data_IF_135138531031
#
_entry.id   IF_135138531031
#
_cell.length_a   1.000
_cell.length_b   1.000
_cell.length_c   1.000
_cell.angle_alpha   90.00
_cell.angle_beta   90.00
_cell.angle_gamma   90.00
#
_symmetry.space_group_name_H-M   'P 1'
#
loop_
_entity.id
_entity.type
_entity.pdbx_description
1 polymer ?
#
# COMPACT_ATOMS: atom_id res chain seq x y z
N UNK A 1 -23.10 26.11 25.78
CA UNK A 1 -23.75 25.11 25.83
C UNK A 1 -22.73 23.78 24.67
N UNK A 2 -21.97 22.92 25.84
CA UNK A 2 -20.74 22.22 25.14
C UNK A 2 -21.20 20.93 24.09
N UNK A 3 -21.11 21.87 23.75
CA UNK A 3 -20.84 20.35 22.13
C UNK A 3 -20.42 18.77 22.63
N UNK A 4 -21.33 17.75 23.01
CA UNK A 4 -21.00 16.64 23.26
C UNK A 4 -19.97 16.33 22.34
N UNK A 5 -18.81 15.45 22.27
CA UNK A 5 -18.47 14.57 21.19
C UNK A 5 -18.53 13.51 21.15
N UNK A 6 -18.73 13.04 19.73
CA UNK A 6 -19.52 11.66 19.79
C UNK A 6 -18.79 10.41 19.98
N UNK A 7 -19.03 9.59 20.74
CA UNK A 7 -18.96 8.61 21.39
C UNK A 7 -17.86 7.62 20.47
N UNK A 8 -16.99 7.10 20.88
CA UNK A 8 -15.75 6.16 20.33
C UNK A 8 -16.64 4.94 20.10
N UNK A 9 -16.50 4.78 19.03
CA UNK A 9 -16.72 3.09 18.49
C UNK A 9 -16.15 2.07 19.43
N UNK A 10 -16.88 1.11 20.41
CA UNK A 10 -16.31 0.04 20.73
C UNK A 10 -15.17 -0.64 19.96
N UNK A 11 -15.72 -0.86 18.75
CA UNK A 11 -14.50 -1.96 18.07
C UNK A 11 -13.50 -0.92 17.19
N UNK A 12 -13.14 0.20 17.78
CA UNK A 12 -11.93 0.74 17.25
C UNK A 12 -10.61 0.91 17.31
N UNK A 13 -10.24 -0.54 17.84
CA UNK A 13 -8.57 -1.40 17.82
C UNK A 13 -7.79 -0.51 18.52
N UNK A 14 -6.50 0.01 18.54
CA UNK A 14 -5.65 0.41 19.03
C UNK A 14 -6.20 2.02 19.03
N UNK A 15 -6.06 2.43 17.89
CA UNK A 15 -6.20 3.96 17.58
C UNK A 15 -7.65 4.54 18.78
N UNK A 16 -8.84 3.69 18.66
CA UNK A 16 -9.65 4.00 19.31
C UNK A 16 -9.24 3.70 21.01
N UNK A 17 -8.49 2.95 21.39
CA UNK A 17 -7.99 2.81 22.92
C UNK A 17 -7.60 3.90 23.24
N UNK A 18 -6.60 4.43 21.98
CA UNK A 18 -5.86 5.66 22.76
C UNK A 18 -6.32 6.91 22.88
N UNK A 19 -7.32 7.12 22.26
CA UNK A 19 -8.26 8.14 22.05
C UNK A 19 -9.22 7.98 22.78
N UNK A 20 -10.12 6.80 23.55
CA UNK A 20 -10.70 6.78 24.64
C UNK A 20 -9.74 7.42 25.46
N UNK A 21 -8.36 6.33 26.31
CA UNK A 21 -7.44 7.02 26.81
C UNK A 21 -7.07 8.26 27.37
N UNK A 22 -7.17 9.28 26.13
CA UNK A 22 -6.82 10.62 26.05
C UNK A 22 -8.41 11.51 26.48
N UNK A 23 -9.54 10.99 26.17
CA UNK A 23 -10.62 11.18 26.78
C UNK A 23 -10.21 11.11 28.58
N UNK A 24 -10.41 10.49 28.59
CA UNK A 24 -10.42 9.29 29.89
C UNK A 24 -9.39 10.71 31.12
N UNK A 25 -8.06 11.17 30.25
CA UNK A 25 -7.39 11.99 31.42
C UNK A 25 -8.13 13.32 31.17
N UNK A 26 -9.10 13.62 30.12
CA UNK A 26 -9.96 14.85 30.61
C UNK A 26 -10.91 15.04 31.47
N UNK A 27 -11.54 13.59 31.21
CA UNK A 27 -12.74 13.21 32.34
C UNK A 27 -11.96 13.12 34.32
N UNK A 28 -11.11 12.44 34.06
CA UNK A 28 -10.54 12.50 34.99
C UNK A 28 -9.95 14.16 36.30
N UNK A 29 -9.87 14.27 35.08
CA UNK A 29 -9.63 16.11 35.81
C UNK A 29 -10.91 16.92 36.11
N UNK A 30 -11.62 16.29 35.23
CA UNK A 30 -13.31 16.93 36.02
C UNK A 30 -13.45 18.55 35.24
N UNK A 31 -14.18 19.03 36.28
CA UNK A 31 -14.63 20.46 35.49
C UNK A 31 -13.36 21.58 35.57
N UNK A 32 -11.95 21.14 35.81
CA UNK A 32 -11.07 22.03 36.20
C UNK A 32 -10.36 21.59 34.89
N UNK A 33 -10.70 20.56 33.66
CA UNK A 33 -10.28 20.27 32.62
C UNK A 33 -10.37 21.50 31.79
N UNK A 34 -9.20 22.57 30.65
CA UNK A 34 -9.45 23.37 29.90
C UNK A 34 -10.12 22.37 28.80
N UNK A 35 -10.98 23.37 28.15
CA UNK A 35 -11.73 23.16 27.20
C UNK A 35 -10.80 22.86 25.99
N UNK A 36 -11.03 22.32 24.86
CA UNK A 36 -10.58 22.18 23.55
C UNK A 36 -10.96 23.22 22.82
N UNK A 37 -11.64 24.07 22.58
CA UNK A 37 -11.37 25.57 22.54
C UNK A 37 -10.92 26.44 23.53
N UNK A 38 -10.24 26.10 24.91
CA UNK A 38 -9.49 27.06 25.33
C UNK A 38 -7.94 26.21 25.21
N UNK A 39 -7.63 25.21 25.21
CA UNK A 39 -6.48 24.57 24.39
C UNK A 39 -6.09 24.94 23.19
N UNK A 40 -6.92 25.17 22.07
CA UNK A 40 -6.81 25.60 20.76
C UNK A 40 -6.28 27.30 20.64
N UNK A 41 -7.19 27.86 21.85
CA UNK A 41 -6.50 29.35 21.77
C UNK A 41 -4.78 29.68 22.32
N UNK A 42 -4.96 28.77 23.40
CA UNK A 42 -3.42 28.99 24.46
C UNK A 42 -2.30 28.04 23.42
N UNK A 43 -2.57 27.00 22.40
CA UNK A 43 -1.56 26.42 21.51
C UNK A 43 -1.14 26.44 20.70
N UNK A 44 -1.99 27.23 19.91
CA UNK A 44 -2.37 27.45 18.71
C UNK A 44 -2.87 26.46 17.39
N UNK A 45 -3.20 25.43 18.04
CA UNK A 45 -3.67 24.01 17.34
C UNK A 45 -5.03 24.25 17.17
N UNK A 46 -5.42 24.26 15.37
CA UNK A 46 -7.18 24.06 15.08
C UNK A 46 -8.30 23.28 16.00
N UNK A 47 -8.97 23.61 15.95
CA UNK A 47 -10.03 22.77 16.63
C UNK A 47 -10.34 21.73 16.22
N UNK A 48 -10.38 21.11 15.02
CA UNK A 48 -10.54 20.59 14.21
C UNK A 48 -9.50 19.46 14.28
N UNK A 49 -8.20 20.08 14.53
CA UNK A 49 -7.39 18.46 14.86
C UNK A 49 -6.96 18.52 16.04
N UNK A 50 -7.44 18.97 17.27
CA UNK A 50 -7.84 18.87 18.73
C UNK A 50 -9.14 17.57 19.00
N UNK A 51 -10.20 18.04 17.80
CA UNK A 51 -11.33 16.90 17.90
C UNK A 51 -10.73 15.74 16.75
N UNK A 52 -9.85 15.88 16.19
CA UNK A 52 -9.75 15.00 15.33
C UNK A 52 -8.71 13.86 16.10
N UNK A 53 -7.69 14.24 17.03
CA UNK A 53 -7.29 13.71 17.64
C UNK A 53 -8.10 12.39 18.53
N UNK A 54 -9.11 13.40 19.36
CA UNK A 54 -10.11 12.40 19.72
C UNK A 54 -10.73 11.45 19.19
N UNK A 55 -11.14 11.73 18.14
CA UNK A 55 -11.78 10.53 17.36
C UNK A 55 -11.51 9.40 17.27
N UNK A 56 -10.49 8.91 17.73
CA UNK A 56 -9.82 7.91 17.26
C UNK A 56 -9.86 7.02 15.76
N UNK A 57 -10.13 8.21 14.68
CA UNK A 57 -9.89 7.39 13.21
C UNK A 57 -8.27 7.39 12.78
N UNK A 58 -7.37 8.27 13.98
CA UNK A 58 -6.24 8.44 12.79
C UNK A 58 -5.22 8.55 14.39
N UNK A 59 -3.60 8.12 14.37
CA UNK A 59 -2.79 8.59 15.43
C UNK A 59 -2.61 9.72 15.52
N UNK A 60 -3.09 11.02 16.73
CA UNK A 60 -2.49 11.94 17.02
C UNK A 60 -1.20 12.43 16.61
N UNK A 61 -0.65 13.70 15.97
CA UNK A 61 0.76 14.23 16.36
C UNK A 61 1.37 14.54 17.48
N UNK A 62 2.53 14.44 17.40
CA UNK A 62 3.28 14.45 18.44
C UNK A 62 3.02 15.85 19.40
N UNK A 63 3.00 16.89 18.62
CA UNK A 63 2.44 18.21 19.16
C UNK A 63 1.27 18.27 19.75
N UNK A 64 0.32 17.47 19.48
CA UNK A 64 -1.14 17.19 19.80
C UNK A 64 -1.29 16.61 20.66
N UNK A 65 -0.78 15.77 20.74
CA UNK A 65 -0.69 15.15 22.05
C UNK A 65 0.06 15.51 23.10
N UNK A 66 1.10 15.95 22.89
CA UNK A 66 1.98 16.81 24.21
C UNK A 66 0.81 17.71 25.02
N UNK A 67 0.24 18.65 23.82
CA UNK A 67 -0.63 20.02 24.23
C UNK A 67 -1.72 19.22 24.97
N UNK A 68 -2.38 18.27 24.24
CA UNK A 68 -3.62 17.54 25.13
C UNK A 68 -3.50 17.06 26.82
N UNK A 69 -2.25 16.24 26.83
CA UNK A 69 -1.62 15.83 27.98
C UNK A 69 -1.16 16.98 29.28
N UNK A 70 -0.58 18.17 28.46
CA UNK A 70 -0.24 19.03 29.46
C UNK A 70 -1.48 20.10 29.78
N UNK A 71 -2.52 20.42 29.08
CA UNK A 71 -3.59 20.48 29.07
C UNK A 71 -4.65 19.86 29.96
N UNK A 72 -4.03 18.68 30.24
CA UNK A 72 -5.62 17.71 31.18
C UNK A 72 -4.50 17.15 32.26
N UNK A 73 -3.07 17.73 32.27
CA UNK A 73 -2.20 17.13 33.82
C UNK A 73 -1.90 15.68 33.54
N UNK A 74 -1.52 15.08 32.46
CA UNK A 74 -0.91 14.00 31.86
C UNK A 74 0.39 14.28 31.73
N UNK A 75 1.64 13.23 31.98
CA UNK A 75 3.04 13.27 31.78
C UNK A 75 3.06 13.56 30.48
N UNK A 76 3.78 14.32 29.72
CA UNK A 76 4.08 14.45 28.33
C UNK A 76 4.61 13.61 27.73
N UNK A 77 5.82 12.92 28.59
CA UNK A 77 6.91 11.88 28.25
C UNK A 77 6.28 10.63 28.39
N UNK A 78 5.34 10.73 29.30
CA UNK A 78 4.54 9.24 29.20
C UNK A 78 3.33 9.09 28.17
N UNK A 79 2.78 10.15 27.71
CA UNK A 79 2.50 10.06 26.78
C UNK A 79 2.60 9.82 25.46
N UNK A 80 3.67 10.68 24.66
CA UNK A 80 5.03 10.40 24.05
C UNK A 80 5.23 9.15 23.69
N UNK A 81 5.63 8.70 24.87
CA UNK A 81 6.04 7.27 24.95
C UNK A 81 4.97 6.23 24.55
N UNK A 82 3.75 6.40 24.97
CA UNK A 82 2.20 5.58 24.75
C UNK A 82 2.10 5.79 23.25
N UNK A 83 2.18 7.00 22.54
CA UNK A 83 1.53 7.23 21.02
C UNK A 83 2.68 6.59 20.20
N UNK A 84 4.48 6.77 20.84
CA UNK A 84 5.42 5.57 19.92
C UNK A 84 4.87 3.90 19.98
N UNK A 85 4.37 3.49 21.32
CA UNK A 85 4.16 2.39 21.44
C UNK A 85 3.01 1.93 20.64
N UNK A 86 2.03 2.25 20.41
CA UNK A 86 0.69 2.44 19.38
C UNK A 86 1.13 3.10 17.88
N UNK A 87 2.18 3.38 17.53
CA UNK A 87 2.68 3.69 16.61
C UNK A 87 3.45 2.39 16.13
N UNK A 88 4.39 1.17 16.96
CA UNK A 88 5.02 0.49 16.96
C UNK A 88 3.86 -0.64 17.18
N UNK A 89 2.92 -0.85 17.73
CA UNK A 89 1.95 -1.60 17.84
C UNK A 89 1.00 -1.63 16.14
N UNK A 90 0.82 -0.36 15.67
CA UNK A 90 0.13 -0.40 14.38
C UNK A 90 1.43 -0.70 13.59
N UNK A 91 2.30 -0.31 13.48
CA UNK A 91 3.27 -0.32 11.88
C UNK A 91 4.10 -2.04 12.83
N UNK A 92 3.60 -2.48 13.89
CA UNK A 92 4.22 -4.49 14.28
C UNK A 92 3.01 -5.09 14.13
N UNK A 93 2.05 -4.73 13.61
CA UNK A 93 0.37 -5.40 13.21
C UNK A 93 1.18 -5.51 11.97
N UNK A 94 1.52 -7.04 11.86
CA UNK A 94 2.01 -7.76 10.91
C UNK A 94 0.51 -7.39 9.30
N UNK A 95 0.83 -7.47 8.46
CA UNK A 95 0.06 -8.11 7.32
C UNK A 95 -0.42 -9.15 8.12
N UNK A 96 -1.69 -9.32 7.15
CA UNK A 96 -2.54 -10.28 8.03
C UNK A 96 -1.90 -11.71 8.02
N UNK A 97 -1.71 -12.50 8.66
CA UNK A 97 -0.77 -13.96 8.74
C UNK A 97 -1.50 -14.53 7.67
N UNK A 98 -0.34 -14.87 7.25
CA UNK A 98 -0.69 -15.91 5.47
C UNK A 98 -1.41 -16.85 5.98
N UNK A 99 -2.87 -16.40 5.38
CA UNK A 99 -3.68 -17.34 5.34
C UNK A 99 -4.05 -17.64 4.41
N UNK A 100 -3.30 -18.54 3.47
CA UNK A 100 -3.60 -19.33 2.08
C UNK A 100 -2.83 -18.49 1.04
N UNK A 101 -2.61 -18.81 -0.06
CA UNK A 101 -2.45 -18.16 -1.25
C UNK A 101 -2.46 -16.34 -1.46
N UNK A 102 -1.66 -15.57 -1.41
CA UNK A 102 -1.43 -14.27 -1.09
C UNK A 102 -2.82 -14.19 -1.69
N UNK A 103 -3.98 -13.34 -1.30
CA UNK A 103 -4.71 -12.75 -1.94
C UNK A 103 -5.12 -12.26 -3.11
N UNK A 104 -3.93 -11.87 -3.63
CA UNK A 104 -3.69 -11.37 -5.25
C UNK A 104 -3.50 -12.59 -6.11
N UNK A 105 -3.26 -14.02 -5.64
CA UNK A 105 -3.27 -14.59 -6.70
C UNK A 105 -3.98 -16.02 -6.71
N UNK A 106 -4.56 -16.53 -7.88
CA UNK A 106 -5.27 -17.74 -7.87
C UNK A 106 -4.41 -19.11 -6.84
N UNK A 107 -4.95 -20.00 -6.39
CA UNK A 107 -4.67 -21.38 -6.67
C UNK A 107 -3.62 -21.86 -7.22
N UNK A 108 -2.93 -22.90 -6.64
CA UNK A 108 -2.17 -23.78 -7.19
C UNK A 108 -2.96 -24.63 -8.90
N UNK A 109 -4.50 -25.06 -7.99
CA UNK A 109 -4.72 -25.65 -8.94
C UNK A 109 -5.54 -24.64 -9.73
N UNK A 110 -5.87 -23.77 -9.48
CA UNK A 110 -6.66 -22.57 -10.49
C UNK A 110 -5.70 -22.04 -11.53
N UNK A 111 -3.94 -22.36 -11.25
CA UNK A 111 -3.12 -21.48 -11.83
C UNK A 111 -2.91 -23.06 -12.63
N UNK A 112 -3.33 -24.56 -12.68
CA UNK A 112 -2.67 -25.49 -14.05
C UNK A 112 -4.31 -25.37 -15.13
N UNK A 113 -5.15 -25.15 -13.82
CA UNK A 113 -6.15 -25.09 -15.24
C UNK A 113 -5.85 -23.69 -16.34
N UNK A 114 -5.68 -22.34 -15.88
CA UNK A 114 -5.37 -21.53 -16.82
C UNK A 114 -4.00 -22.31 -17.63
N UNK A 115 -2.96 -22.81 -17.47
CA UNK A 115 -2.01 -23.65 -17.51
C UNK A 115 -2.40 -24.48 -19.13
N UNK A 116 -3.43 -24.82 -18.73
CA UNK A 116 -3.74 -25.93 -19.75
C UNK A 116 -4.65 -25.70 -20.84
N UNK A 117 -5.24 -24.61 -20.26
CA UNK A 117 -6.46 -24.26 -21.30
C UNK A 117 -5.81 -22.62 -22.25
N UNK A 118 -4.83 -22.27 -21.54
CA UNK A 118 -3.66 -21.41 -22.55
C UNK A 118 -2.47 -21.92 -23.46
N UNK A 119 -2.02 -20.59 -23.87
CA UNK A 119 -0.77 -21.09 -24.63
C UNK A 119 -0.15 -19.96 -24.20
N UNK A 120 1.68 -20.35 -23.59
CA UNK A 120 2.50 -19.56 -23.46
C UNK A 120 2.81 -18.70 -24.53
N UNK A 121 3.03 -17.39 -24.46
CA UNK A 121 4.04 -16.62 -24.80
C UNK A 121 5.30 -16.16 -24.20
N UNK A 122 6.09 -15.12 -24.90
CA UNK A 122 7.33 -14.72 -24.09
C UNK A 122 7.59 -13.19 -24.59
N UNK A 123 7.84 -12.47 -23.56
CA UNK A 123 7.77 -11.02 -24.13
C UNK A 123 9.02 -10.33 -23.53
N UNK A 124 10.21 -9.81 -24.80
CA UNK A 124 10.91 -8.73 -24.09
C UNK A 124 10.63 -8.06 -23.21
N UNK A 125 11.63 -7.16 -22.33
CA UNK A 125 11.34 -5.89 -21.44
C UNK A 125 10.98 -4.70 -22.46
N UNK A 126 9.91 -4.19 -22.07
CA UNK A 126 9.15 -2.96 -22.31
C UNK A 126 8.21 -3.06 -23.95
N UNK A 127 7.87 -4.65 -23.46
CA UNK A 127 6.96 -5.06 -24.48
C UNK A 127 5.46 -4.56 -23.75
N UNK A 128 4.43 -3.92 -24.70
CA UNK A 128 3.35 -3.21 -24.66
C UNK A 128 2.26 -4.84 -24.46
N UNK A 129 1.71 -5.16 -23.65
CA UNK A 129 0.69 -6.44 -23.34
C UNK A 129 -0.23 -6.37 -23.94
N UNK A 130 -0.79 -4.92 -23.05
CA UNK A 130 -2.66 -4.17 -23.17
C UNK A 130 -2.09 -2.75 -23.59
N UNK A 131 -2.95 -2.31 -24.34
CA UNK A 131 -3.19 -0.69 -23.85
C UNK A 131 -3.56 -0.18 -24.09
N UNK A 132 -4.47 0.82 -22.75
CA UNK A 132 -5.76 1.22 -22.30
C UNK A 132 -6.58 1.47 -23.41
N UNK A 133 -7.99 1.75 -23.45
CA UNK A 133 -8.89 1.47 -24.39
C UNK A 133 -8.99 1.04 -25.34
N UNK A 134 -8.08 0.22 -25.68
CA UNK A 134 -8.12 -0.82 -26.35
C UNK A 134 -8.46 -2.28 -26.33
N UNK A 135 -9.63 -2.96 -27.47
CA UNK A 135 -10.23 -4.15 -26.96
C UNK A 135 -9.26 -5.47 -27.49
N UNK A 136 -8.95 -5.40 -26.32
CA UNK A 136 -7.54 -7.01 -26.02
C UNK A 136 -8.25 -8.33 -26.27
N UNK A 137 -7.84 -9.31 -26.49
CA UNK A 137 -8.39 -10.44 -26.65
C UNK A 137 -8.54 -11.70 -25.37
N UNK A 138 -8.16 -11.29 -24.57
CA UNK A 138 -8.09 -11.95 -23.20
C UNK A 138 -7.36 -12.03 -22.09
N UNK A 139 -7.35 -13.10 -21.15
CA UNK A 139 -6.27 -12.45 -20.08
C UNK A 139 -4.98 -13.45 -19.93
N UNK A 140 -3.90 -12.45 -19.04
CA UNK A 140 -2.61 -13.20 -19.36
C UNK A 140 -2.23 -13.51 -17.76
N UNK A 141 -1.93 -15.23 -17.53
CA UNK A 141 -1.31 -15.55 -15.90
C UNK A 141 0.24 -14.99 -16.32
N UNK A 142 0.61 -14.35 -15.70
CA UNK A 142 2.51 -14.09 -15.69
C UNK A 142 3.02 -15.53 -14.55
N UNK A 143 3.73 -15.95 -15.42
CA UNK A 143 4.39 -17.40 -15.08
C UNK A 143 6.37 -16.90 -14.57
N UNK A 144 6.37 -15.83 -15.05
CA UNK A 144 7.83 -15.12 -14.50
C UNK A 144 8.11 -13.73 -15.19
N UNK A 145 8.89 -12.91 -14.50
CA UNK A 145 9.30 -11.45 -14.44
C UNK A 145 7.53 -10.81 -14.76
N UNK A 146 8.41 -9.32 -14.36
CA UNK A 146 7.80 -8.65 -13.63
C UNK A 146 6.84 -7.21 -14.53
N UNK A 147 5.66 -7.00 -14.93
CA UNK A 147 4.73 -6.00 -15.17
C UNK A 147 4.24 -4.93 -15.11
N UNK A 148 4.58 -3.81 -15.11
CA UNK A 148 3.73 -2.42 -14.49
C UNK A 148 2.65 -2.40 -14.89
N UNK A 149 1.21 -2.09 -14.50
CA UNK A 149 -0.14 -1.51 -14.80
C UNK A 149 -0.04 0.05 -14.90
N UNK A 150 -0.51 0.65 -15.83
CA UNK A 150 -0.58 2.23 -15.80
C UNK A 150 -2.15 2.65 -16.81
N UNK A 151 -2.55 3.65 -16.06
CA UNK A 151 -3.14 4.60 -16.80
C UNK A 151 -2.35 5.97 -17.61
N UNK A 152 -2.85 6.65 -18.45
CA UNK A 152 -2.80 7.63 -19.05
C UNK A 152 -2.94 8.55 -17.90
N UNK A 153 -1.59 10.22 -18.26
CA UNK A 153 -2.34 11.20 -17.55
C UNK A 153 -2.19 11.86 -18.29
N UNK A 154 -3.36 13.15 -18.24
CA UNK A 154 -3.29 14.55 -18.67
C UNK A 154 -2.24 14.81 -18.80
N UNK A 155 -0.87 14.91 -17.85
CA UNK A 155 0.33 15.76 -18.23
C UNK A 155 1.49 14.84 -19.04
N UNK A 156 0.83 13.52 -19.60
CA UNK A 156 1.70 12.50 -20.66
C UNK A 156 3.04 12.03 -19.73
N UNK A 157 2.66 11.82 -18.28
CA UNK A 157 3.61 11.20 -17.95
C UNK A 157 2.65 9.70 -17.07
N UNK A 158 2.62 8.48 -17.38
CA UNK A 158 1.84 7.56 -17.13
C UNK A 158 1.50 7.53 -15.67
N UNK A 159 0.63 7.37 -14.85
CA UNK A 159 0.25 6.82 -13.36
C UNK A 159 0.69 5.30 -13.52
N UNK A 160 1.46 4.52 -12.42
CA UNK A 160 1.64 3.07 -12.37
C UNK A 160 0.46 2.71 -11.21
N UNK A 161 -0.50 2.28 -11.77
CA UNK A 161 -1.50 1.84 -10.48
C UNK A 161 -1.10 0.44 -9.96
N UNK A 162 0.43 -0.04 -10.59
CA UNK A 162 0.57 -1.22 -9.79
C UNK A 162 1.56 -2.23 -10.56
N UNK A 163 2.61 -2.74 -9.71
CA UNK A 163 3.50 -4.20 -10.53
C UNK A 163 3.05 -5.38 -9.90
N UNK A 164 2.96 -5.90 -11.24
CA UNK A 164 2.34 -7.56 -10.58
C UNK A 164 3.48 -8.26 -11.37
N UNK A 165 3.17 -9.84 -10.76
CA UNK A 165 4.74 -11.08 -10.88
C UNK A 165 3.94 -12.25 -11.45
N UNK A 166 4.95 -13.41 -10.86
CA UNK A 166 4.24 -14.52 -10.66
C UNK A 166 3.33 -15.04 -10.22
N UNK A 167 2.21 -15.72 -10.86
CA UNK A 167 1.18 -16.15 -10.26
C UNK A 167 -0.11 -14.91 -10.48
N UNK A 168 0.06 -13.61 -11.07
CA UNK A 168 -0.94 -12.84 -11.04
C UNK A 168 -1.26 -12.81 -12.41
N UNK A 169 -2.50 -12.30 -12.11
CA UNK A 169 -3.73 -12.39 -13.39
C UNK A 169 -3.53 -11.01 -14.13
N UNK A 170 -3.78 -10.69 -15.71
CA UNK A 170 -3.59 -9.58 -16.32
C UNK A 170 -4.93 -9.44 -17.12
N UNK A 171 -5.18 -8.32 -17.61
CA UNK A 171 -6.78 -7.73 -18.42
C UNK A 171 -8.08 -8.69 -18.07
N UNK A 172 -8.17 -9.12 -16.46
CA UNK A 172 -9.05 -10.07 -16.17
C UNK A 172 -10.57 -9.36 -15.70
N UNK A 173 -10.23 -7.62 -15.75
CA UNK A 173 -11.42 -6.49 -15.23
C UNK A 173 -11.47 -6.29 -17.09
N UNK A 174 -11.46 -6.40 -17.66
CA UNK A 174 -11.85 -6.18 -18.90
C UNK A 174 -12.69 -7.86 -19.70
N UNK A 175 -11.93 -8.25 -19.53
CA UNK A 175 -12.60 -10.22 -19.96
C UNK A 175 -13.88 -9.95 -19.00
N UNK A 176 -13.81 -9.89 -17.93
CA UNK A 176 -15.36 -10.27 -16.80
C UNK A 176 -16.09 -9.04 -17.62
N UNK A 177 -16.09 -7.93 -17.48
CA UNK A 177 -17.12 -6.47 -17.58
C UNK A 177 -17.18 -6.77 -19.80
N UNK A 178 -16.40 -7.32 -19.85
CA UNK A 178 -16.54 -7.61 -21.96
C UNK A 178 -15.93 -5.87 -22.54
N UNK A 179 -15.77 -5.28 -21.68
CA UNK A 179 -15.12 -4.01 -21.95
C UNK A 179 -13.81 -3.53 -22.70
N UNK A 180 -13.33 -2.33 -22.92
CA UNK A 180 -12.00 -2.24 -23.20
C UNK A 180 -10.97 -2.21 -21.98
N UNK A 181 -9.68 -2.65 -22.22
CA UNK A 181 -8.58 -3.03 -21.36
C UNK A 181 -8.62 -1.36 -20.38
N UNK A 182 -8.55 -1.67 -18.85
CA UNK A 182 -8.62 -0.02 -18.38
C UNK A 182 -7.79 0.43 -18.32
N UNK A 183 -6.52 -0.37 -18.24
CA UNK A 183 -5.07 0.15 -17.94
C UNK A 183 -3.95 -0.30 -18.98
N UNK A 184 -3.15 0.16 -19.33
CA UNK A 184 -1.93 -0.26 -20.50
C UNK A 184 -1.23 -1.24 -19.04
N UNK A 185 -0.28 -2.02 -20.11
CA UNK A 185 0.73 -2.93 -19.34
C UNK A 185 1.58 -2.84 -20.00
N UNK A 186 3.03 -2.94 -19.07
CA UNK A 186 4.09 -3.52 -19.71
C UNK A 186 5.29 -3.58 -19.24
N UNK A 187 6.05 -4.68 -19.66
CA UNK A 187 6.84 -5.47 -19.33
C UNK A 187 8.26 -4.91 -18.54
N UNK A 188 8.38 -5.25 -17.58
CA UNK A 188 9.51 -4.68 -17.10
C UNK A 188 10.74 -5.22 -16.73
N UNK A 189 10.60 -6.70 -16.58
CA UNK A 189 11.73 -7.55 -17.31
C UNK A 189 11.26 -7.94 -18.23
N UNK A 190 12.40 -9.26 -18.92
CA UNK A 190 11.60 -10.38 -20.04
C UNK A 190 10.83 -11.14 -18.86
N UNK A 191 9.36 -11.60 -19.31
CA UNK A 191 8.49 -11.88 -19.29
C UNK A 191 7.98 -13.15 -19.62
N UNK A 192 7.36 -13.84 -19.23
CA UNK A 192 6.28 -15.22 -19.40
C UNK A 192 5.56 -14.84 -19.14
N UNK A 193 4.23 -15.70 -20.02
CA UNK A 193 3.00 -15.41 -19.84
C UNK A 193 2.52 -16.45 -20.14
N UNK A 194 0.93 -16.91 -19.40
CA UNK A 194 0.40 -17.87 -20.22
C UNK A 194 -0.98 -16.96 -20.67
N UNK A 195 -1.20 -17.15 -22.36
CA UNK A 195 -2.50 -16.46 -22.52
C UNK A 195 -3.80 -17.65 -22.66
N UNK A 196 -4.84 -16.89 -22.44
CA UNK A 196 -5.98 -17.19 -22.21
C UNK A 196 -7.10 -16.59 -22.92
N UNK A 197 -7.91 -16.72 -24.12
CA UNK A 197 -8.92 -15.98 -24.66
C UNK A 197 -9.87 -15.30 -23.67
N UNK A 198 -10.76 -14.30 -23.91
CA UNK A 198 -11.74 -14.22 -22.99
C UNK A 198 -12.66 -15.08 -22.57
N UNK A 199 -13.19 -15.88 -24.02
CA UNK A 199 -14.59 -17.14 -23.97
C UNK A 199 -14.03 -17.90 -23.00
N UNK A 200 -12.82 -18.21 -23.17
CA UNK A 200 -12.28 -19.38 -22.05
C UNK A 200 -11.64 -18.78 -20.99
N UNK A 201 -11.35 -17.65 -20.27
CA UNK A 201 -12.03 -17.53 -19.31
C UNK A 201 -13.15 -17.18 -18.59
N UNK A 202 -13.98 -16.87 -19.46
CA UNK A 202 -15.10 -16.66 -18.84
C UNK A 202 -16.02 -17.97 -18.81
N UNK A 203 -15.90 -19.03 -19.57
CA UNK A 203 -16.06 -20.24 -19.23
C UNK A 203 -15.62 -20.71 -18.07
N UNK A 204 -13.61 -20.57 -17.78
CA UNK A 204 -13.86 -21.07 -16.99
C UNK A 204 -14.51 -20.59 -15.36
N UNK A 205 -14.62 -19.45 -15.87
CA UNK A 205 -15.38 -18.63 -14.09
C UNK A 205 -16.37 -19.40 -14.05
N UNK A 206 -17.10 -19.30 -14.54
CA UNK A 206 -18.58 -19.84 -15.12
C UNK A 206 -18.86 -21.63 -14.05
N UNK A 207 -17.97 -22.25 -14.81
CA UNK A 207 -17.91 -23.86 -14.87
C UNK A 207 -17.63 -24.10 -13.58
N UNK A 208 -16.49 -23.24 -13.06
CA UNK A 208 -15.72 -23.38 -11.77
C UNK A 208 -15.85 -22.56 -10.79
N UNK A 209 -16.81 -22.32 -9.75
CA UNK A 209 -17.50 -21.64 -8.13
C UNK A 209 -16.26 -21.60 -7.38
N UNK A 210 -14.93 -22.01 -7.05
CA UNK A 210 -14.11 -22.25 -6.54
C UNK A 210 -13.19 -21.18 -7.14
N UNK A 211 -12.85 -20.92 -8.23
CA UNK A 211 -11.75 -19.98 -9.08
C UNK A 211 -12.42 -18.59 -8.84
N UNK A 212 -14.00 -18.95 -9.07
CA UNK A 212 -14.58 -17.44 -9.15
C UNK A 212 -14.88 -17.45 -7.71
N UNK A 213 -14.38 -17.79 -6.36
CA UNK A 213 -14.46 -17.24 -5.35
C UNK A 213 -13.01 -16.39 -5.12
N UNK A 214 -12.25 -17.49 -5.84
CA UNK A 214 -10.71 -17.19 -5.50
C UNK A 214 -10.37 -15.56 -6.09
N UNK A 215 -11.03 -15.57 -7.32
CA UNK A 215 -10.49 -14.02 -8.25
C UNK A 215 -11.44 -13.05 -7.76
N UNK A 216 -12.61 -13.22 -6.98
CA UNK A 216 -13.47 -12.27 -5.94
C UNK A 216 -12.32 -11.73 -4.82
N UNK A 217 -11.71 -12.36 -4.14
CA UNK A 217 -10.62 -11.99 -3.35
C UNK A 217 -9.83 -11.28 -3.84
N UNK A 218 -9.15 -12.12 -4.75
CA UNK A 218 -8.13 -11.18 -5.95
C UNK A 218 -8.61 -9.47 -6.12
N UNK A 219 -9.63 -9.54 -6.41
CA UNK A 219 -10.36 -7.91 -6.62
C UNK A 219 -10.53 -7.25 -5.55
N UNK A 220 -11.00 -8.25 -4.24
CA UNK A 220 -10.99 -7.16 -2.70
C UNK A 220 -9.62 -6.76 -2.51
N UNK A 221 -8.85 -7.71 -2.93
CA UNK A 221 -6.91 -7.05 -2.35
C UNK A 221 -6.80 -5.82 -3.34
N UNK A 222 -7.10 -5.82 -4.39
CA UNK A 222 -6.55 -4.52 -5.60
C UNK A 222 -7.08 -3.90 -5.31
N UNK A 223 -8.36 -3.66 -4.52
CA UNK A 223 -9.34 -2.35 -4.32
C UNK A 223 -8.41 -2.53 -2.73
N UNK A 224 -8.14 -2.91 -2.08
CA UNK A 224 -8.14 -2.72 -0.55
C UNK A 224 -6.63 -2.09 -0.54
N UNK A 225 -5.79 -2.77 -1.43
CA UNK A 225 -4.22 -2.15 -1.95
C UNK A 225 -4.44 -0.77 -2.99
N UNK A 226 -5.57 -0.35 -3.92
CA UNK A 226 -5.76 1.17 -3.88
C UNK A 226 -5.69 1.82 -3.39
N UNK A 227 -6.86 2.01 -2.35
CA UNK A 227 -7.31 2.45 -1.17
C UNK A 227 -6.14 2.59 -0.27
N UNK A 228 -5.49 1.67 0.18
CA UNK A 228 -3.81 2.11 0.74
C UNK A 228 -3.05 3.03 -0.17
N UNK A 229 -3.19 3.00 -1.14
CA UNK A 229 -2.54 3.86 -2.02
C UNK A 229 -2.56 5.15 -1.96
N UNK A 230 -4.22 5.37 -2.14
CA UNK A 230 -4.63 6.31 -2.29
C UNK A 230 -4.07 7.37 -0.91
N UNK A 231 -4.54 6.62 0.22
CA UNK A 231 -4.56 7.45 1.51
C UNK A 231 -2.96 7.59 1.96
N UNK A 232 -1.62 7.23 1.33
CA UNK A 232 -0.40 7.54 1.08
C UNK A 232 -0.02 8.51 0.47
N UNK A 233 -1.22 9.22 -0.60
CA UNK A 233 -0.46 10.57 -0.91
C UNK A 233 -0.27 11.41 0.11
N UNK A 234 -0.55 11.72 1.64
CA UNK A 234 -0.90 12.53 2.22
C UNK A 234 0.95 12.57 3.02
N UNK A 235 0.83 11.21 3.36
CA UNK A 235 2.89 10.70 3.60
C UNK A 235 3.90 11.45 2.61
N UNK A 236 4.86 11.99 2.99
CA UNK A 236 6.29 12.46 2.59
C UNK A 236 6.79 11.71 1.63
N UNK A 237 6.94 12.16 0.40
CA UNK A 237 7.80 11.07 -0.67
C UNK A 237 8.83 10.15 0.04
N UNK A 238 9.39 10.22 0.36
CA UNK A 238 10.73 9.42 1.28
C UNK A 238 10.06 8.43 1.87
N UNK A 239 8.78 8.41 2.61
CA UNK A 239 8.08 7.40 3.01
C UNK A 239 7.65 6.52 2.27
N UNK A 240 6.52 7.43 0.89
CA UNK A 240 5.49 6.59 0.40
C UNK A 240 6.97 5.48 -0.82
N UNK A 241 8.14 6.21 -1.02
CA UNK A 241 8.85 5.61 -1.84
C UNK A 241 9.66 4.74 -0.61
N UNK A 242 10.05 4.19 -0.01
CA UNK A 242 10.26 3.06 1.02
C UNK A 242 9.70 2.06 1.18
N UNK A 243 7.86 2.17 1.58
CA UNK A 243 6.91 1.48 1.76
C UNK A 243 6.84 1.16 0.38
N UNK A 244 6.84 1.46 -0.29
CA UNK A 244 6.82 0.76 -2.26
C UNK A 244 7.47 -0.17 -2.14
N UNK A 245 9.03 -0.22 -1.92
CA UNK A 245 9.88 -0.60 -1.75
C UNK A 245 9.88 -2.22 -1.07
N UNK A 246 9.50 -1.71 -0.01
CA UNK A 246 9.11 -2.97 1.42
C UNK A 246 7.71 -3.69 0.42
N UNK A 247 6.96 -3.27 0.11
CA UNK A 247 5.81 -3.72 -0.33
C UNK A 247 6.29 -4.52 -2.08
N UNK A 248 7.26 -4.24 -2.85
CA UNK A 248 7.80 -4.99 -4.06
C UNK A 248 8.62 -5.54 -3.36
N UNK A 249 9.37 -5.40 -2.23
CA UNK A 249 11.16 -6.52 -2.13
C UNK A 249 9.90 -8.11 -1.43
N UNK A 250 9.05 -7.62 -0.59
CA UNK A 250 8.14 -8.93 0.20
C UNK A 250 7.62 -8.91 -1.05
N UNK A 251 6.64 -8.57 -1.66
CA UNK A 251 5.88 -9.37 -3.39
C UNK A 251 6.74 -10.53 -3.88
N UNK A 252 8.05 -9.75 -4.35
CA UNK A 252 9.23 -9.83 -5.77
C UNK A 252 10.64 -9.78 -5.65
N UNK A 253 11.01 -9.49 -4.31
CA UNK A 253 12.34 -9.80 -4.27
C UNK A 253 13.03 -10.81 -4.32
N UNK A 254 14.35 -11.17 -4.91
CA UNK A 254 15.34 -12.15 -4.38
C UNK A 254 15.80 -12.20 -2.77
N UNK A 255 15.53 -12.83 -2.29
CA UNK A 255 16.41 -13.29 -0.66
C UNK A 255 17.71 -13.21 -1.19
N UNK A 256 18.88 -12.22 -0.31
CA UNK A 256 20.20 -12.46 -0.06
C UNK A 256 20.55 -13.24 1.31
N UNK A 257 21.67 -13.93 0.90
CA UNK A 257 22.54 -14.36 2.29
C UNK A 257 22.34 -13.29 3.73
N UNK A 258 22.72 -12.18 3.60
CA UNK A 258 22.39 -11.06 4.29
C UNK A 258 21.32 -10.86 4.62
N UNK A 259 20.20 -11.49 4.50
CA UNK A 259 18.62 -10.91 4.89
C UNK A 259 17.91 -10.32 3.81
N UNK A 260 19.18 -9.37 3.54
CA UNK A 260 18.26 -8.36 2.44
C UNK A 260 17.32 -9.11 1.34
N UNK A 261 16.55 -8.14 0.45
CA UNK A 261 15.47 -8.72 -0.65
C UNK A 261 16.06 -7.55 -2.70
N UNK A 262 16.74 -8.26 -3.32
CA UNK A 262 16.97 -7.88 -4.64
C UNK A 262 15.76 -7.60 -5.54
N UNK A 263 15.85 -6.42 -5.89
CA UNK A 263 14.56 -5.97 -7.20
C UNK A 263 15.35 -6.39 -8.13
N UNK A 264 14.65 -6.20 -9.27
CA UNK A 264 15.00 -6.40 -10.59
C UNK A 264 14.12 -5.46 -11.88
N UNK A 265 14.55 -4.77 -12.56
CA UNK A 265 13.60 -4.43 -13.47
C UNK A 265 12.92 -2.83 -13.33
N UNK A 266 12.73 -2.35 -12.44
CA UNK A 266 12.43 -1.34 -12.37
C UNK A 266 13.14 -0.18 -12.08
N UNK A 267 12.84 0.87 -13.17
CA UNK A 267 13.40 2.52 -13.65
C UNK A 267 13.25 3.48 -12.62
N UNK A 268 13.73 4.49 -12.47
CA UNK A 268 13.19 5.96 -11.86
C UNK A 268 12.30 6.10 -12.13
N UNK A 269 11.72 6.22 -13.73
CA UNK A 269 10.51 6.58 -14.13
C UNK A 269 9.24 5.78 -13.47
N UNK A 270 9.49 4.49 -13.18
CA UNK A 270 8.48 3.59 -12.80
C UNK A 270 8.25 3.82 -11.49
N UNK A 271 9.38 3.85 -10.38
CA UNK A 271 9.11 4.46 -9.09
C UNK A 271 8.56 5.61 -8.46
N UNK A 272 8.85 6.74 -10.14
CA UNK A 272 8.02 7.93 -9.91
C UNK A 272 6.62 7.94 -9.71
N UNK A 273 6.41 7.30 -11.06
CA UNK A 273 4.30 6.75 -11.45
C UNK A 273 4.23 5.92 -9.93
N UNK A 274 5.25 4.82 -9.64
CA UNK A 274 4.27 3.95 -8.06
C UNK A 274 3.92 5.38 -7.11
N UNK A 275 4.79 6.30 -7.00
CA UNK A 275 4.43 7.18 -5.68
C UNK A 275 3.82 8.56 -5.68
N UNK A 276 3.44 8.58 -7.50
CA UNK A 276 3.36 9.98 -7.96
C UNK A 276 3.86 11.25 -7.44
N UNK A 277 5.08 11.42 -7.91
CA UNK A 277 6.19 12.16 -7.87
C UNK A 277 6.74 12.09 -9.31
N UNK A 278 7.65 13.65 -9.18
CA UNK A 278 8.40 13.99 -10.41
C UNK A 278 9.92 12.24 -9.77
N UNK A 279 10.39 12.39 -11.26
CA UNK A 279 11.53 11.51 -11.21
C UNK A 279 12.91 11.93 -10.62
N UNK A 280 13.09 13.22 -10.36
CA UNK A 280 13.95 14.10 -9.55
C UNK A 280 13.80 14.18 -8.40
N UNK A 281 12.36 14.04 -7.70
CA UNK A 281 12.05 13.73 -6.16
C UNK A 281 12.65 12.64 -6.14
N UNK A 282 12.14 11.34 -6.85
CA UNK A 282 12.60 9.70 -6.58
C UNK A 282 14.16 9.60 -6.05
N UNK A 283 14.73 10.22 -7.57
CA UNK A 283 16.56 10.14 -7.13
C UNK A 283 17.06 11.09 -5.86
N UNK A 284 16.40 12.06 -5.65
CA UNK A 284 16.46 12.76 -4.27
C UNK A 284 16.08 11.91 -2.85
N UNK A 285 15.57 10.72 -2.94
CA UNK A 285 14.33 10.24 -2.40
C UNK A 285 15.52 9.26 -2.22
N UNK A 286 16.00 8.61 -3.34
CA UNK A 286 17.16 6.92 -3.32
C UNK A 286 18.13 7.42 -2.99
N UNK A 287 19.07 8.86 -3.10
CA UNK A 287 20.19 9.19 -2.41
C UNK A 287 19.97 9.24 -0.82
N UNK A 288 19.11 9.19 0.03
CA UNK A 288 18.89 9.93 1.30
C UNK A 288 18.47 8.52 1.72
N UNK A 289 18.15 7.44 1.32
CA UNK A 289 17.78 5.33 1.65
C UNK A 289 19.17 5.04 1.74
N UNK A 290 20.36 5.36 0.42
CA UNK A 290 21.44 4.99 0.30
C UNK A 290 22.46 5.70 1.43
N UNK A 291 22.34 6.83 1.60
CA UNK A 291 22.93 7.65 2.89
C UNK A 291 22.97 6.70 3.76
N UNK A 292 21.56 6.92 4.45
CA UNK A 292 21.24 5.64 5.25
C UNK A 292 21.61 4.14 5.69
N UNK A 293 22.35 3.99 4.40
CA UNK A 293 22.56 2.40 3.91
C UNK A 293 21.31 1.70 3.45
N UNK A 294 19.89 2.15 3.93
CA UNK A 294 18.74 0.98 3.53
C UNK A 294 18.93 0.47 2.54
N UNK A 295 19.14 1.12 1.51
CA UNK A 295 19.39 0.58 0.04
C UNK A 295 20.70 0.73 -0.45
N UNK A 296 20.88 -0.30 -1.30
CA UNK A 296 21.73 -0.14 -2.64
C UNK A 296 21.60 0.07 -4.01
N UNK A 297 22.23 0.36 -5.11
CA UNK A 297 21.82 0.80 -6.24
C UNK A 297 22.53 0.61 -7.43
N UNK A 298 22.21 -0.77 -8.25
CA UNK A 298 22.58 -0.45 -9.63
C UNK A 298 22.08 -0.67 -11.01
N UNK A 299 22.95 -0.95 -11.67
CA UNK A 299 21.92 -0.92 -13.43
C UNK A 299 20.36 -2.02 -12.64
N UNK A 300 19.71 -0.87 -13.21
CA UNK A 300 18.32 -1.67 -12.90
C UNK A 300 18.05 -2.72 -11.62
N UNK A 301 18.61 -2.66 -10.41
CA UNK A 301 18.75 -3.63 -9.32
C UNK A 301 19.00 -2.62 -8.24
N UNK A 302 17.99 -3.19 -7.28
CA UNK A 302 17.53 -2.62 -6.00
C UNK A 302 17.86 -3.45 -4.82
N UNK A 303 18.94 -2.91 -4.16
CA UNK A 303 19.14 -4.26 -2.99
C UNK A 303 18.87 -3.48 -1.33
N UNK A 304 17.44 -3.74 -0.59
CA UNK A 304 16.80 -3.80 0.01
C UNK A 304 17.72 -4.31 1.33
N UNK A 305 18.13 -3.78 2.14
CA UNK A 305 18.92 -3.71 3.52
C UNK A 305 17.66 -4.46 4.40
N UNK A 306 17.81 -5.67 5.15
CA UNK A 306 17.21 -6.30 6.06
C UNK A 306 16.11 -5.06 7.28
N UNK A 307 17.42 -3.90 7.62
CA UNK A 307 16.93 -3.12 8.31
C UNK A 307 15.57 -2.07 7.85
N UNK A 308 15.55 -1.98 6.32
CA UNK A 308 14.44 -1.44 5.15
C UNK A 308 12.98 -1.56 6.19
N UNK A 309 12.97 -2.65 6.49
CA UNK A 309 11.89 -3.75 6.73
C UNK A 309 11.05 -3.53 8.00
N UNK A 310 11.67 -2.82 9.16
CA UNK A 310 11.85 -2.61 10.66
C UNK A 310 10.70 -1.44 10.87
N UNK A 311 9.58 -1.14 11.76
CA UNK A 311 9.23 -0.26 12.18
C UNK A 311 9.82 1.02 12.13
N UNK A 312 9.62 1.85 11.41
CA UNK A 312 10.12 3.62 11.91
C UNK A 312 11.88 3.44 11.18
N UNK A 313 11.84 2.75 10.08
CA UNK A 313 13.71 2.48 9.61
C UNK A 313 13.97 3.83 9.04
N UNK A 314 12.52 4.57 8.25
CA UNK A 314 12.61 5.88 7.84
C UNK A 314 12.30 6.69 8.70
N UNK A 315 13.00 7.86 8.85
CA UNK A 315 12.99 8.72 9.74
C UNK A 315 12.32 10.09 9.16
#
# INVERSE_FOLDING_TARGET
MTRRSNPVAPEGGELGAFARDLRALRDDRGAAAPSVDEISRHEGISRSTLYAALSGSRLPRREVVAALARAWGGDEAEWLRRRSEVESRLAASPPPPDTGPRPDKPSAEAVELLHREGRRAHYPRGSLLYREGEHDGGVMLVVSGLVKVSAASTDGQDVVLGVRGPGELLGEVSALTGGPATASVTTLSETTVTRLAAGAFDALVRENPRFTAELLRIMAHRVDTANRRHAMHASPPLHRLARVLVELGTAYGEAQPDGGLVLRGLTLPDLAGLIGVSWVTVQRCLFQLRDTGLIRTGYRVLTLAPELFEPGAVR
#
